data_IF_813053697671
#
_entry.id   IF_813053697671
#
_cell.length_a   1.000
_cell.length_b   1.000
_cell.length_c   1.000
_cell.angle_alpha   90.00
_cell.angle_beta   90.00
_cell.angle_gamma   90.00
#
_symmetry.space_group_name_H-M   'P 1'
#
loop_
_entity.id
_entity.type
_entity.pdbx_description
1 polymer ?
#
# COMPACT_ATOMS: atom_id res chain seq x y z
N UNK A 1 8.30 18.22 -11.20
CA UNK A 1 6.86 18.15 -10.50
C UNK A 1 7.10 18.18 -8.89
N UNK A 2 7.83 16.91 -8.67
CA UNK A 2 8.19 16.75 -7.31
C UNK A 2 8.33 18.10 -6.48
N UNK A 3 9.29 18.75 -6.58
CA UNK A 3 9.49 20.24 -5.64
C UNK A 3 7.89 20.97 -5.32
N UNK A 4 7.12 21.33 -6.64
CA UNK A 4 5.90 21.81 -6.11
C UNK A 4 5.08 20.85 -5.70
N UNK A 5 5.12 19.79 -5.72
CA UNK A 5 4.26 19.24 -4.46
C UNK A 5 4.95 19.02 -3.39
N UNK A 6 6.33 19.26 -2.97
CA UNK A 6 6.55 19.06 -1.99
C UNK A 6 6.39 20.74 -1.21
N UNK A 7 6.67 21.78 -1.91
CA UNK A 7 5.93 23.02 -1.63
C UNK A 7 4.76 23.69 -0.84
N UNK A 8 3.89 22.68 -1.85
CA UNK A 8 2.57 22.43 -1.68
C UNK A 8 2.68 22.15 -0.13
N UNK A 9 2.53 20.60 0.37
CA UNK A 9 2.67 19.85 1.38
C UNK A 9 3.00 20.96 2.34
N UNK A 10 4.16 21.91 2.20
CA UNK A 10 4.56 22.21 3.53
C UNK A 10 4.10 23.19 3.95
N UNK A 11 3.53 24.33 2.51
CA UNK A 11 2.30 25.53 2.62
C UNK A 11 1.45 25.06 3.34
N UNK A 12 0.85 23.55 3.20
CA UNK A 12 -0.28 23.66 3.34
C UNK A 12 -0.44 22.93 5.31
N UNK A 13 0.80 21.91 5.31
CA UNK A 13 1.33 21.98 6.55
C UNK A 13 1.76 23.50 8.16
N UNK A 14 1.80 24.11 7.33
CA UNK A 14 1.96 25.41 7.78
C UNK A 14 0.96 26.13 8.59
N UNK A 15 -0.34 25.99 7.27
CA UNK A 15 -1.54 26.81 7.28
C UNK A 15 -2.13 26.07 8.90
N UNK A 16 -2.35 24.91 9.23
CA UNK A 16 -2.54 24.16 10.59
C UNK A 16 -1.48 23.81 11.71
N UNK A 17 -0.41 25.01 11.41
CA UNK A 17 0.82 24.88 12.31
C UNK A 17 1.77 23.39 12.53
N UNK A 18 1.68 23.05 11.65
CA UNK A 18 3.18 21.82 11.51
C UNK A 18 4.03 21.93 10.56
N UNK A 19 5.05 21.44 10.92
CA UNK A 19 6.28 21.43 10.21
C UNK A 19 6.23 20.13 9.79
N UNK A 20 6.25 19.75 8.17
CA UNK A 20 6.76 18.28 7.23
C UNK A 20 8.00 17.80 7.89
N UNK A 21 8.54 17.04 7.84
CA UNK A 21 9.96 16.35 7.58
C UNK A 21 9.60 14.86 7.35
N UNK A 22 10.40 14.25 6.08
CA UNK A 22 10.44 13.11 5.72
C UNK A 22 11.59 12.02 6.62
N UNK A 23 11.43 10.99 7.24
CA UNK A 23 12.28 10.09 8.11
C UNK A 23 12.87 8.86 7.01
N UNK A 24 13.93 9.42 6.83
CA UNK A 24 14.39 7.98 5.39
C UNK A 24 15.05 6.86 6.35
N UNK A 25 14.41 6.65 7.45
CA UNK A 25 14.89 5.41 8.38
C UNK A 25 13.69 4.35 8.08
N UNK A 26 12.57 5.00 7.81
CA UNK A 26 11.69 4.12 7.45
C UNK A 26 10.64 4.31 6.76
N UNK A 27 10.86 5.82 5.59
CA UNK A 27 10.07 6.18 4.98
C UNK A 27 8.72 7.11 5.87
N UNK A 28 8.90 7.50 6.67
CA UNK A 28 7.51 8.57 7.20
C UNK A 28 7.87 9.87 6.96
N UNK A 29 6.47 9.92 6.58
CA UNK A 29 6.06 11.37 6.58
C UNK A 29 5.78 11.79 8.35
N UNK A 30 6.20 12.57 8.48
CA UNK A 30 6.54 13.02 9.99
C UNK A 30 5.77 14.62 9.91
N UNK A 31 4.33 14.98 10.80
CA UNK A 31 4.22 16.39 10.97
C UNK A 31 4.48 17.16 12.54
N UNK A 32 5.34 17.55 12.46
CA UNK A 32 5.50 18.09 14.00
C UNK A 32 5.17 19.39 14.28
N UNK A 33 4.06 19.29 15.28
CA UNK A 33 3.88 20.87 15.92
C UNK A 33 4.68 21.91 15.45
N UNK A 34 4.45 23.25 14.81
CA UNK A 34 5.63 24.51 14.77
C UNK A 34 6.27 24.56 15.76
N UNK A 35 5.71 24.67 17.13
CA UNK A 35 6.03 25.18 18.23
C UNK A 35 7.27 24.04 18.87
N UNK A 36 7.53 23.42 18.42
CA UNK A 36 8.89 22.57 18.39
C UNK A 36 9.70 22.45 18.00
N UNK A 37 9.46 22.96 16.78
CA UNK A 37 11.10 23.44 15.66
C UNK A 37 11.54 24.43 15.85
N UNK A 38 12.97 24.16 15.58
CA UNK A 38 14.03 25.65 15.89
C UNK A 38 14.86 25.22 14.74
N UNK A 39 15.21 25.99 13.98
CA UNK A 39 16.49 26.08 12.70
C UNK A 39 15.93 24.50 12.13
N UNK A 40 14.85 24.10 11.71
CA UNK A 40 14.83 22.49 10.66
C UNK A 40 15.12 21.53 12.43
N UNK A 41 15.12 21.50 13.27
CA UNK A 41 15.42 20.50 14.69
C UNK A 41 14.45 20.44 15.21
N UNK A 42 13.65 19.27 15.32
CA UNK A 42 13.14 19.22 16.87
C UNK A 42 13.55 19.49 17.98
N UNK A 43 13.13 20.32 18.91
CA UNK A 43 13.30 21.01 20.51
C UNK A 43 13.05 19.74 21.40
N UNK A 44 13.29 18.69 21.93
CA UNK A 44 12.94 18.07 22.58
C UNK A 44 12.34 18.64 24.17
N UNK A 45 12.70 19.68 24.41
CA UNK A 45 12.54 20.37 26.12
C UNK A 45 11.04 21.14 25.47
N UNK A 46 10.64 21.00 24.29
CA UNK A 46 9.54 21.59 23.63
C UNK A 46 8.66 20.62 23.75
N UNK A 47 8.83 19.30 23.71
CA UNK A 47 7.76 18.35 23.36
C UNK A 47 7.12 17.71 24.31
N UNK A 48 6.16 18.00 24.93
CA UNK A 48 5.14 18.10 26.13
C UNK A 48 4.37 16.64 26.20
N UNK A 49 3.96 16.59 24.99
CA UNK A 49 3.04 15.66 24.29
C UNK A 49 3.18 15.26 23.15
N UNK A 50 3.51 13.99 22.73
CA UNK A 50 4.50 13.32 21.30
C UNK A 50 3.36 12.98 20.53
N UNK A 51 2.04 12.76 21.37
CA UNK A 51 0.82 12.15 20.33
C UNK A 51 0.13 13.41 19.75
N UNK A 52 0.45 14.39 19.77
CA UNK A 52 0.34 15.80 18.98
C UNK A 52 1.08 15.75 17.52
N UNK A 53 2.25 14.83 17.50
CA UNK A 53 2.80 14.70 16.14
C UNK A 53 2.02 13.78 15.78
N UNK A 54 1.72 13.93 13.81
CA UNK A 54 1.31 12.76 13.18
C UNK A 54 2.32 12.28 12.34
N UNK A 55 2.03 11.10 12.49
CA UNK A 55 3.00 10.30 11.77
C UNK A 55 2.30 9.41 10.84
N UNK A 56 2.50 9.39 8.99
CA UNK A 56 2.31 8.84 7.84
C UNK A 56 3.51 7.50 7.52
N UNK A 57 3.12 6.25 7.46
CA UNK A 57 4.08 5.46 6.44
C UNK A 57 4.11 5.93 5.00
N UNK A 58 4.96 6.40 4.27
CA UNK A 58 4.76 6.44 2.84
C UNK A 58 5.16 5.32 2.15
N UNK A 59 5.85 4.07 2.84
CA UNK A 59 5.89 3.07 2.55
C UNK A 59 4.11 1.83 3.15
N UNK A 60 3.95 1.26 1.87
CA UNK A 60 3.16 0.50 2.18
C UNK A 60 3.71 -0.91 2.77
N UNK A 61 2.76 -1.61 3.74
CA UNK A 61 3.06 -3.15 4.25
C UNK A 61 3.54 -4.06 3.33
N UNK A 62 4.41 -3.67 2.16
CA UNK A 62 5.15 -4.43 1.64
C UNK A 62 6.38 -3.78 1.00
N UNK A 63 7.21 -4.97 -0.01
CA UNK A 63 8.69 -4.10 -0.02
C UNK A 63 8.55 -3.81 -1.71
N UNK A 64 8.62 -2.31 -1.36
CA UNK A 64 8.76 -1.41 -2.51
C UNK A 64 9.83 -1.82 -3.76
N UNK A 65 11.38 -1.95 -3.61
CA UNK A 65 11.88 -2.28 -4.45
C UNK A 65 11.60 -4.11 -5.18
N UNK A 66 10.30 -4.61 -4.85
CA UNK A 66 9.61 -5.61 -5.43
C UNK A 66 8.13 -5.16 -6.28
N UNK A 67 8.20 -3.80 -6.27
CA UNK A 67 6.99 -3.59 -7.22
C UNK A 67 6.88 -3.56 -8.17
N UNK A 68 7.70 -3.63 -9.12
CA UNK A 68 7.31 -3.79 -10.44
C UNK A 68 6.86 -5.40 -11.29
N UNK A 69 8.09 -6.17 -9.92
CA UNK A 69 7.86 -7.56 -10.34
C UNK A 69 6.27 -8.30 -9.85
N UNK A 70 5.71 -7.73 -8.87
CA UNK A 70 4.39 -7.93 -8.13
C UNK A 70 3.26 -7.39 -8.48
N UNK A 71 3.71 -6.32 -9.48
CA UNK A 71 3.03 -5.24 -10.47
C UNK A 71 2.25 -6.03 -11.37
N UNK A 72 3.61 -6.22 -12.44
CA UNK A 72 3.72 -7.10 -13.70
C UNK A 72 2.55 -8.83 -13.54
N UNK A 73 2.99 -9.22 -12.21
CA UNK A 73 2.37 -10.45 -12.03
C UNK A 73 0.28 -10.01 -11.78
N UNK A 74 0.50 -9.15 -10.47
CA UNK A 74 -1.03 -8.95 -10.83
C UNK A 74 -1.71 -8.40 -11.61
N UNK A 75 -0.81 -7.54 -12.68
CA UNK A 75 -1.59 -7.58 -14.13
C UNK A 75 -1.77 -8.82 -15.14
N UNK A 76 -0.80 -9.17 -15.32
CA UNK A 76 -1.23 -10.66 -15.80
C UNK A 76 -2.24 -11.35 -15.20
N UNK A 77 -2.21 -11.87 -13.86
CA UNK A 77 -3.57 -12.51 -13.39
C UNK A 77 -5.03 -11.83 -13.78
N UNK A 78 -5.08 -9.90 -13.92
CA UNK A 78 -6.11 -9.52 -14.09
C UNK A 78 -6.71 -10.07 -15.68
N UNK A 79 -5.27 -9.41 -16.62
CA UNK A 79 -5.24 -9.82 -18.13
C UNK A 79 -5.91 -11.31 -18.20
N UNK A 80 -5.58 -12.50 -17.53
CA UNK A 80 -5.89 -13.78 -17.73
C UNK A 80 -7.70 -13.90 -17.10
N UNK A 81 -7.68 -13.22 -16.27
CA UNK A 81 -9.34 -13.25 -15.95
C UNK A 81 -10.24 -12.12 -16.94
N UNK A 82 -9.87 -11.22 -17.18
CA UNK A 82 -10.55 -10.62 -18.60
C UNK A 82 -10.76 -11.49 -19.41
N UNK A 83 -9.39 -12.63 -20.03
CA UNK A 83 -9.50 -13.03 -21.13
C UNK A 83 -10.79 -14.50 -20.95
N UNK A 84 -10.91 -14.92 -19.84
CA UNK A 84 -10.93 -16.28 -19.40
C UNK A 84 -13.01 -15.88 -19.03
N UNK A 85 -12.97 -14.79 -17.97
CA UNK A 85 -14.43 -15.08 -17.64
C UNK A 85 -15.24 -13.51 -17.63
N UNK A 86 -16.51 -13.13 -17.09
CA UNK A 86 -17.09 -11.84 -17.82
C UNK A 86 -16.82 -11.09 -17.21
N UNK A 87 -17.06 -10.11 -17.64
CA UNK A 87 -16.70 -8.58 -17.92
C UNK A 87 -16.54 -7.92 -16.12
N UNK A 88 -17.59 -8.17 -15.41
CA UNK A 88 -17.95 -8.16 -14.19
C UNK A 88 -16.58 -8.75 -12.72
N UNK A 89 -16.34 -9.66 -13.30
CA UNK A 89 -14.88 -10.07 -12.91
C UNK A 89 -13.75 -9.58 -13.26
N UNK A 90 -13.53 -9.10 -14.33
CA UNK A 90 -12.48 -8.85 -15.38
C UNK A 90 -12.29 -7.25 -14.33
N UNK A 91 -13.26 -6.56 -14.61
CA UNK A 91 -12.67 -5.25 -14.16
C UNK A 91 -12.96 -5.39 -12.30
N UNK A 92 -13.60 -6.07 -11.68
CA UNK A 92 -12.93 -6.29 -9.87
C UNK A 92 -11.29 -7.11 -10.01
N UNK A 93 -11.08 -7.48 -10.57
CA UNK A 93 -9.70 -7.89 -11.19
C UNK A 93 -8.82 -7.08 -11.41
N UNK A 94 -8.65 -6.48 -12.67
CA UNK A 94 -8.22 -4.34 -12.69
C UNK A 94 -8.33 -3.83 -11.30
N UNK A 95 -9.22 -3.83 -10.58
CA UNK A 95 -9.11 -2.88 -9.58
C UNK A 95 -8.67 -3.43 -8.63
N UNK A 96 -8.61 -5.03 -8.53
CA UNK A 96 -7.91 -5.59 -7.28
C UNK A 96 -6.49 -5.87 -7.19
N UNK A 97 -6.39 -6.20 -8.83
CA UNK A 97 -4.80 -5.47 -8.97
C UNK A 97 -3.96 -4.76 -8.46
N UNK A 98 -4.62 -2.96 -8.82
CA UNK A 98 -4.21 -2.06 -8.54
C UNK A 98 -4.08 -1.75 -6.90
N UNK A 99 -5.01 -2.09 -6.50
CA UNK A 99 -5.02 -2.74 -5.23
C UNK A 99 -3.70 -2.72 -4.14
N UNK A 100 -3.74 -4.34 -4.39
CA UNK A 100 -2.36 -5.23 -4.10
C UNK A 100 -1.26 -4.60 -4.32
N UNK A 101 -1.31 -4.01 -5.54
CA UNK A 101 0.39 -3.83 -5.94
C UNK A 101 0.87 -2.34 -5.62
N UNK A 102 -0.66 -1.41 -5.08
CA UNK A 102 -0.02 0.23 -5.02
C UNK A 102 -0.08 -0.20 -3.37
N UNK A 103 -1.06 -0.67 -2.54
CA UNK A 103 -1.15 -0.76 -0.97
C UNK A 103 -0.49 -1.32 -0.35
N UNK A 104 -0.74 -2.59 -1.17
CA UNK A 104 0.28 -4.06 -0.15
C UNK A 104 1.93 -4.38 -0.84
N UNK A 105 1.86 -4.12 -2.04
CA UNK A 105 3.17 -4.45 -2.91
C UNK A 105 2.82 -5.91 -2.51
N UNK A 106 2.05 -6.92 -2.87
CA UNK A 106 1.85 -8.68 -2.95
C UNK A 106 0.88 -9.27 -3.77
N UNK A 107 1.55 -10.24 -4.10
CA UNK A 107 0.36 -10.89 -4.80
C UNK A 107 -0.90 -11.20 -4.65
N UNK A 108 -1.70 -11.14 -5.98
CA UNK A 108 -3.33 -11.18 -5.63
C UNK A 108 -3.63 -12.16 -5.03
N UNK A 109 -2.84 -13.01 -5.19
CA UNK A 109 -3.39 -14.81 -4.47
C UNK A 109 -2.92 -14.80 -2.76
N UNK A 110 -2.03 -14.00 -3.04
CA UNK A 110 -1.39 -13.62 -1.23
C UNK A 110 -2.75 -12.97 -0.51
N UNK A 111 -3.92 -12.41 -1.00
CA UNK A 111 -4.38 -11.69 -0.09
C UNK A 111 -5.38 -12.40 1.14
N UNK A 112 -4.50 -11.80 2.42
CA UNK A 112 -5.68 -12.03 3.38
C UNK A 112 -6.92 -11.72 3.39
N UNK A 113 -8.31 -12.59 4.59
CA UNK A 113 -9.00 -12.00 4.31
C UNK A 113 -9.55 -10.44 4.88
N UNK A 114 -8.46 -9.99 5.53
CA UNK A 114 -8.81 -8.27 6.10
C UNK A 114 -8.65 -7.24 4.93
N UNK A 115 -7.22 -8.02 3.80
CA UNK A 115 -7.41 -7.25 2.63
C UNK A 115 -7.96 -7.58 1.77
N UNK A 116 -8.83 -7.71 1.66
CA UNK A 116 -10.25 -8.31 1.39
C UNK A 116 -11.40 -7.52 1.60
N UNK A 117 -11.59 -7.34 2.67
CA UNK A 117 -12.33 -7.23 3.58
C UNK A 117 -12.29 -5.39 3.18
N UNK A 118 -11.04 -4.57 3.33
CA UNK A 118 -10.69 -3.85 3.17
C UNK A 118 -11.05 -3.26 1.43
N UNK A 119 -10.62 -4.06 0.82
CA UNK A 119 -10.46 -4.10 -0.70
C UNK A 119 -12.21 -3.78 -1.44
N UNK A 120 -13.17 -4.14 -0.37
CA UNK A 120 -14.47 -4.45 -0.63
C UNK A 120 -15.04 -2.96 -0.38
N UNK A 121 -15.08 -3.17 1.48
CA UNK A 121 -15.59 -1.90 2.28
C UNK A 121 -15.32 -0.40 2.01
N UNK A 122 -13.89 -0.33 1.77
CA UNK A 122 -13.20 0.90 1.46
C UNK A 122 -12.47 1.42 -0.13
N UNK A 123 -11.46 0.47 -0.46
CA UNK A 123 -10.70 0.91 -1.85
C UNK A 123 -11.64 0.90 -3.03
N UNK A 124 -12.23 -0.32 -2.94
CA UNK A 124 -13.33 -0.48 -4.44
C UNK A 124 -14.47 0.73 -4.53
N UNK A 125 -15.29 0.90 -3.40
CA UNK A 125 -15.86 1.75 -3.41
C UNK A 125 -15.38 3.61 -3.87
N UNK A 126 -14.06 3.65 -2.98
CA UNK A 126 -13.48 4.75 -3.43
C UNK A 126 -12.80 5.18 -4.72
N UNK A 127 -12.62 4.15 -5.26
CA UNK A 127 -11.29 4.33 -6.27
C UNK A 127 -12.10 3.04 -7.58
N UNK A 128 -12.77 2.31 -7.16
CA UNK A 128 -13.55 1.78 -8.87
C UNK A 128 -14.43 2.02 -9.38
N UNK A 129 -15.15 2.87 -8.40
CA UNK A 129 -16.98 3.47 -8.39
C UNK A 129 -17.62 2.83 -9.26
N UNK A 130 -17.81 1.01 -8.36
CA UNK A 130 -18.19 -0.06 -9.27
C UNK A 130 -19.79 0.16 -9.09
N UNK A 131 -20.24 -1.14 -10.08
CA UNK A 131 -21.86 -1.02 -10.40
C UNK A 131 -22.30 -2.01 -9.13
N UNK A 132 -23.32 -1.44 -8.87
CA UNK A 132 -24.39 -2.65 -8.46
C UNK A 132 -24.38 -3.92 -8.34
N UNK A 133 -23.94 -4.65 -9.79
CA UNK A 133 -23.56 -5.89 -10.22
C UNK A 133 -22.54 -6.25 -9.90
N UNK A 134 -21.46 -5.40 -9.79
CA UNK A 134 -19.82 -5.51 -9.11
C UNK A 134 -20.24 -5.94 -7.70
N UNK A 135 -20.47 -4.73 -6.87
CA UNK A 135 -20.45 -5.05 -5.64
C UNK A 135 -21.62 -6.47 -4.85
N UNK A 136 -22.32 -6.39 -5.88
CA UNK A 136 -23.12 -8.14 -5.69
C UNK A 136 -22.25 -9.13 -5.68
N UNK A 137 -21.06 -9.31 -6.89
CA UNK A 137 -20.18 -10.45 -7.22
C UNK A 137 -19.08 -9.85 -6.53
N UNK A 138 -19.09 -9.22 -6.04
CA UNK A 138 -17.37 -8.79 -5.01
C UNK A 138 -16.82 -9.94 -4.79
N UNK A 139 -17.48 -10.96 -3.97
CA UNK A 139 -16.72 -12.08 -3.11
C UNK A 139 -16.34 -13.00 -4.11
N UNK A 140 -17.16 -13.36 -4.98
CA UNK A 140 -17.13 -14.33 -6.52
C UNK A 140 -16.36 -13.82 -7.06
N UNK A 141 -15.89 -13.03 -7.60
CA UNK A 141 -15.20 -12.34 -8.09
C UNK A 141 -13.42 -12.48 -8.18
N UNK A 142 -13.34 -12.16 -6.16
CA UNK A 142 -12.29 -12.14 -5.31
C UNK A 142 -11.78 -14.00 -5.62
N UNK A 143 -12.79 -14.84 -5.71
CA UNK A 143 -12.44 -16.28 -5.50
C UNK A 143 -11.92 -16.49 -7.08
N UNK A 144 -12.89 -15.86 -8.19
CA UNK A 144 -12.56 -16.44 -9.72
C UNK A 144 -11.27 -15.41 -9.67
N UNK A 145 -10.37 -14.74 -8.95
CA UNK A 145 -9.12 -14.49 -9.33
C UNK A 145 -8.27 -14.81 -8.72
N UNK A 146 -8.65 -15.51 -7.61
CA UNK A 146 -7.64 -16.43 -6.65
C UNK A 146 -7.53 -17.69 -7.68
N UNK A 147 -8.54 -18.50 -8.16
CA UNK A 147 -8.70 -19.62 -9.33
C UNK A 147 -7.75 -19.18 -10.41
N UNK A 148 -7.69 -18.31 -10.92
CA UNK A 148 -6.96 -18.00 -12.29
C UNK A 148 -5.57 -17.77 -11.64
N UNK A 149 -5.40 -17.21 -11.05
CA UNK A 149 -4.18 -16.47 -10.37
C UNK A 149 -3.18 -18.12 -9.92
N UNK A 150 -3.72 -18.73 -9.81
CA UNK A 150 -3.18 -20.46 -9.67
C UNK A 150 -2.86 -21.13 -10.74
N UNK A 151 -3.26 -20.82 -12.18
CA UNK A 151 -2.35 -20.81 -13.51
C UNK A 151 -1.70 -19.94 -13.88
N UNK A 152 -1.56 -19.33 -13.05
CA UNK A 152 0.11 -17.90 -13.51
C UNK A 152 0.81 -18.26 -12.61
N UNK A 153 2.17 -17.86 -13.48
CA UNK A 153 3.31 -18.02 -12.94
C UNK A 153 3.87 -16.93 -12.40
N UNK A 154 3.72 -17.13 -11.21
CA UNK A 154 4.05 -16.22 -9.69
C UNK A 154 5.07 -15.54 -10.08
N UNK A 155 5.34 -14.54 -9.11
CA UNK A 155 6.98 -13.86 -9.00
C UNK A 155 7.81 -14.44 -8.18
N UNK A 156 9.12 -14.66 -8.59
CA UNK A 156 10.49 -15.02 -8.17
C UNK A 156 9.63 -15.13 -5.95
N UNK A 157 9.96 -15.95 -5.57
CA UNK A 157 9.72 -15.99 -3.74
C UNK A 157 10.74 -15.17 -3.44
N UNK A 158 10.43 -14.29 -2.41
CA UNK A 158 11.34 -13.13 -1.59
C UNK A 158 12.52 -14.04 -1.27
N UNK A 159 13.86 -14.13 -1.12
CA UNK A 159 14.86 -14.76 -0.28
C UNK A 159 14.29 -14.31 1.12
N UNK A 160 13.86 -15.58 1.52
CA UNK A 160 13.28 -15.32 3.19
C UNK A 160 15.07 -15.49 3.69
N UNK A 161 15.68 -14.53 4.41
CA UNK A 161 16.84 -14.99 5.18
C UNK A 161 16.85 -16.04 6.13
N UNK A 162 17.10 -17.18 6.26
CA UNK A 162 16.88 -18.42 6.67
C UNK A 162 17.21 -18.11 8.21
N UNK A 163 16.24 -18.06 8.46
CA UNK A 163 16.02 -17.62 10.26
C UNK A 163 16.77 -18.76 11.26
N UNK A 164 17.97 -19.42 10.40
CA UNK A 164 18.33 -20.67 11.50
C UNK A 164 20.04 -20.40 11.42
N UNK A 165 20.66 -19.38 11.45
CA UNK A 165 21.93 -19.62 11.83
C UNK A 165 22.55 -19.13 13.56
N UNK A 166 21.89 -19.27 14.68
CA UNK A 166 21.96 -19.39 15.60
C UNK A 166 22.19 -21.03 16.40
N UNK A 167 24.19 -21.22 15.22
CA UNK A 167 24.59 -22.41 15.74
C UNK A 167 25.51 -21.85 16.97
N UNK A 168 25.11 -22.32 18.48
CA UNK A 168 25.76 -22.12 19.48
C UNK A 168 27.68 -22.48 19.20
N UNK A 169 28.56 -21.53 19.12
CA UNK A 169 29.94 -21.97 18.92
C UNK A 169 31.28 -21.68 19.61
N UNK A 170 31.10 -21.72 21.10
CA UNK A 170 32.51 -21.92 21.70
C UNK A 170 32.86 -20.31 22.56
#
# INVERSE_FOLDING_TARGET
AADQYRERRDALAAEYGYTARIRDEDDALVLYPDEWMDDGTVQLDRVEDTDRAVEVSLSGPGDADRYREVAAYNEAVAEEVAEREAEVHARTAETFAAFMSNHYVRPVDDATPEMRAEFREEYLVRNGWPTDEQLAAVDESLSVIESVAADVEGPAEADTPDADAHDDGS
#
